data_IF_509350600693
#
_entry.id   IF_509350600693
#
_cell.length_a   1.000
_cell.length_b   1.000
_cell.length_c   1.000
_cell.angle_alpha   90.00
_cell.angle_beta   90.00
_cell.angle_gamma   90.00
#
_symmetry.space_group_name_H-M   'P 1'
#
loop_
_entity.id
_entity.type
_entity.pdbx_description
1 polymer ?
#
# COMPACT_ATOMS: atom_id res chain seq x y z
N UNK A 1 -6.69 -19.25 16.23
CA UNK A 1 -7.38 -19.51 16.83
C UNK A 1 -7.62 -17.95 18.10
N UNK A 2 -8.20 -17.77 18.55
CA UNK A 2 -7.71 -16.75 20.34
C UNK A 2 -7.26 -17.13 20.87
N UNK A 3 -7.29 -18.74 20.90
CA UNK A 3 -6.91 -19.22 22.10
C UNK A 3 -5.20 -19.68 22.07
N UNK A 4 -4.99 -20.03 20.97
CA UNK A 4 -3.40 -20.45 20.49
C UNK A 4 -2.55 -19.23 20.64
N UNK A 5 -3.23 -18.40 20.90
CA UNK A 5 -2.45 -17.50 21.31
C UNK A 5 -2.01 -16.77 22.61
N UNK A 6 -2.94 -17.42 23.14
CA UNK A 6 -3.12 -17.06 24.74
C UNK A 6 -4.01 -15.64 25.21
N UNK A 7 -4.60 -15.13 23.89
CA UNK A 7 -5.32 -13.95 23.84
C UNK A 7 -6.89 -14.13 25.27
N UNK A 8 -7.08 -15.02 25.50
CA UNK A 8 -8.24 -15.19 26.32
C UNK A 8 -8.03 -15.74 28.02
N UNK A 9 -7.84 -15.24 28.34
CA UNK A 9 -7.88 -15.80 30.00
C UNK A 9 -9.18 -17.12 30.44
N UNK A 10 -10.48 -16.82 30.03
CA UNK A 10 -11.71 -17.32 30.12
C UNK A 10 -12.33 -17.92 28.86
N UNK A 11 -11.81 -18.18 28.37
CA UNK A 11 -12.56 -19.04 27.45
C UNK A 11 -14.08 -19.64 27.29
N UNK A 12 -14.22 -20.23 28.46
CA UNK A 12 -15.65 -20.40 28.85
C UNK A 12 -16.85 -19.38 28.77
N UNK A 13 -16.40 -18.45 29.36
CA UNK A 13 -16.92 -17.21 29.52
C UNK A 13 -16.90 -16.47 27.74
N UNK A 14 -16.19 -16.63 27.38
CA UNK A 14 -16.22 -16.02 25.90
C UNK A 14 -17.53 -17.03 25.18
N UNK A 15 -16.83 -18.09 25.24
CA UNK A 15 -17.53 -19.41 24.38
C UNK A 15 -19.24 -18.25 24.78
N UNK A 16 -19.63 -19.01 25.92
CA UNK A 16 -21.28 -18.39 26.39
C UNK A 16 -21.36 -16.81 26.43
N UNK A 17 -20.58 -16.11 25.74
CA UNK A 17 -20.80 -14.77 25.84
C UNK A 17 -20.90 -14.82 24.23
N UNK A 18 -20.21 -15.41 23.42
CA UNK A 18 -20.09 -15.21 22.00
C UNK A 18 -21.97 -15.77 21.42
N UNK A 19 -21.88 -17.32 22.06
CA UNK A 19 -23.48 -17.67 21.82
C UNK A 19 -25.14 -17.06 22.64
N UNK A 20 -24.85 -16.39 23.27
CA UNK A 20 -25.84 -15.25 23.36
C UNK A 20 -25.66 -13.97 22.69
N UNK A 21 -25.14 -14.02 22.29
CA UNK A 21 -24.74 -12.37 21.13
C UNK A 21 -24.85 -13.02 19.79
N UNK A 22 -24.92 -14.30 19.79
CA UNK A 22 -25.37 -14.67 18.49
C UNK A 22 -24.02 -14.58 17.58
N UNK A 23 -23.14 -14.85 18.17
CA UNK A 23 -21.90 -14.69 17.29
C UNK A 23 -21.67 -15.85 16.74
N UNK A 24 -22.00 -16.37 15.15
CA UNK A 24 -21.53 -17.89 15.19
C UNK A 24 -20.49 -17.95 14.18
N UNK A 25 -19.64 -18.87 13.72
CA UNK A 25 -19.01 -19.51 13.12
C UNK A 25 -19.51 -18.46 11.16
N UNK A 26 -21.07 -18.08 11.29
CA UNK A 26 -21.29 -17.60 9.90
C UNK A 26 -21.60 -15.70 9.65
N UNK A 27 -20.97 -15.39 11.04
CA UNK A 27 -20.93 -14.13 11.48
C UNK A 27 -19.41 -13.80 11.76
N UNK A 28 -18.35 -14.24 12.05
CA UNK A 28 -16.75 -14.29 11.57
C UNK A 28 -16.71 -13.39 10.59
N UNK A 29 -16.03 -12.30 11.23
CA UNK A 29 -15.34 -11.93 9.40
C UNK A 29 -13.78 -11.47 9.91
N UNK A 30 -13.52 -12.31 8.76
CA UNK A 30 -11.91 -12.03 8.70
C UNK A 30 -11.23 -10.81 8.85
N UNK A 31 -10.18 -10.69 9.55
CA UNK A 31 -9.59 -9.34 9.76
C UNK A 31 -8.63 -9.21 10.54
N UNK A 32 -7.75 -7.78 11.09
CA UNK A 32 -6.83 -7.66 12.16
C UNK A 32 -7.63 -6.64 12.77
N UNK A 33 -7.63 -7.40 14.10
CA UNK A 33 -8.20 -6.74 15.09
C UNK A 33 -7.39 -6.55 16.26
N UNK A 34 -7.64 -5.69 17.03
CA UNK A 34 -6.57 -4.83 18.26
C UNK A 34 -7.17 -5.18 19.23
N UNK A 35 -7.28 -6.05 20.20
CA UNK A 35 -8.13 -6.62 21.12
C UNK A 35 -7.53 -5.44 22.29
N UNK A 36 -8.01 -4.90 23.42
CA UNK A 36 -7.86 -4.59 25.09
C UNK A 36 -7.49 -5.40 25.36
N UNK A 37 -6.60 -5.47 26.29
CA UNK A 37 -6.20 -6.54 27.32
C UNK A 37 -7.16 -6.27 28.48
N UNK A 38 -8.07 -5.26 28.47
CA UNK A 38 -8.68 -4.97 29.66
C UNK A 38 -10.52 -5.52 29.44
N UNK A 39 -10.67 -5.69 27.93
CA UNK A 39 -11.94 -5.23 27.34
C UNK A 39 -13.03 -6.78 28.32
N UNK A 40 -13.64 -6.95 28.66
CA UNK A 40 -14.81 -7.85 28.52
C UNK A 40 -15.10 -8.63 27.34
N UNK A 41 -15.44 -9.47 27.74
CA UNK A 41 -15.75 -10.85 26.47
C UNK A 41 -17.25 -10.07 26.13
N UNK A 42 -17.89 -9.59 26.21
CA UNK A 42 -19.17 -8.84 25.40
C UNK A 42 -18.59 -7.68 24.48
N UNK A 43 -17.90 -6.98 25.53
CA UNK A 43 -16.62 -5.76 24.27
C UNK A 43 -16.05 -6.80 23.25
N UNK A 44 -15.22 -7.81 23.53
CA UNK A 44 -14.48 -8.42 22.40
C UNK A 44 -15.50 -9.01 21.36
N UNK A 45 -16.76 -9.42 21.78
CA UNK A 45 -17.50 -10.24 20.92
C UNK A 45 -18.31 -8.93 19.89
N UNK A 46 -18.66 -7.82 20.52
CA UNK A 46 -18.86 -6.86 19.67
C UNK A 46 -17.93 -6.09 19.12
N UNK A 47 -17.19 -6.25 19.39
CA UNK A 47 -15.59 -5.65 18.34
C UNK A 47 -15.63 -6.59 17.28
N UNK A 48 -15.69 -8.00 17.28
CA UNK A 48 -15.32 -8.72 16.59
C UNK A 48 -17.05 -9.31 15.89
N UNK A 49 -17.85 -9.05 16.15
CA UNK A 49 -18.90 -8.95 15.09
C UNK A 49 -19.61 -7.80 14.56
N UNK A 50 -18.37 -6.37 14.99
CA UNK A 50 -18.69 -5.39 14.54
C UNK A 50 -18.14 -5.05 12.87
N UNK A 51 -17.15 -6.10 12.90
CA UNK A 51 -15.95 -6.35 12.30
C UNK A 51 -15.30 -5.16 11.67
N UNK A 52 -14.85 -4.15 12.68
CA UNK A 52 -14.26 -2.62 12.73
C UNK A 52 -12.98 -3.06 12.53
N UNK A 53 -12.26 -3.77 11.52
CA UNK A 53 -10.95 -4.08 11.85
C UNK A 53 -9.84 -2.61 11.59
N UNK A 54 -8.43 -2.84 12.55
CA UNK A 54 -7.60 -2.07 12.60
C UNK A 54 -6.89 -1.96 11.17
N UNK A 55 -6.62 -1.02 11.03
CA UNK A 55 -5.38 -1.05 9.45
C UNK A 55 -4.32 -1.11 9.95
N UNK A 56 -3.59 -2.10 9.10
CA UNK A 56 -1.69 -2.30 8.73
C UNK A 56 -1.58 -0.96 8.17
N UNK A 57 -0.22 -0.57 8.22
CA UNK A 57 0.65 0.40 7.96
C UNK A 57 1.66 -0.20 6.95
N UNK A 58 1.67 0.50 5.72
CA UNK A 58 2.31 0.14 4.37
C UNK A 58 3.30 0.95 4.28
N UNK A 59 4.52 0.68 4.00
CA UNK A 59 5.15 1.63 3.61
C UNK A 59 5.80 1.09 2.71
N UNK A 60 5.52 1.91 1.27
CA UNK A 60 6.35 1.84 0.36
C UNK A 60 7.49 3.26 0.32
N UNK A 61 8.34 2.65 -0.08
CA UNK A 61 9.62 3.31 0.06
C UNK A 61 11.19 2.58 -0.28
N UNK A 62 11.88 2.76 -0.60
CA UNK A 62 13.69 2.52 -0.96
C UNK A 62 13.11 0.87 -1.96
N UNK A 63 11.86 0.68 -3.04
CA UNK A 63 11.83 -0.44 -3.15
C UNK A 63 12.10 -0.48 -5.04
N UNK A 64 13.05 -0.83 -5.54
CA UNK A 64 13.67 -1.02 -6.86
C UNK A 64 13.27 -1.72 -7.74
N UNK A 65 12.62 -2.80 -7.67
CA UNK A 65 11.40 -3.58 -8.63
C UNK A 65 9.72 -4.11 -7.74
N UNK A 66 9.15 -4.64 -8.88
CA UNK A 66 7.62 -4.86 -8.86
C UNK A 66 7.99 -5.88 -7.39
N UNK A 67 8.45 -7.20 -7.91
CA UNK A 67 8.59 -8.43 -6.99
C UNK A 67 8.82 -7.86 -5.69
N UNK A 68 9.80 -7.00 -5.63
CA UNK A 68 10.27 -6.63 -3.83
C UNK A 68 8.90 -5.77 -3.48
N UNK A 69 8.56 -5.17 -4.31
CA UNK A 69 7.20 -4.48 -3.66
C UNK A 69 6.09 -5.45 -3.83
N UNK A 70 5.67 -6.09 -4.08
CA UNK A 70 4.94 -7.13 -3.98
C UNK A 70 5.23 -8.16 -3.03
N UNK A 71 6.59 -8.47 -2.16
CA UNK A 71 7.03 -9.20 -1.32
C UNK A 71 6.43 -8.45 0.29
N UNK A 72 6.88 -6.64 -0.52
CA UNK A 72 6.52 -6.12 1.09
C UNK A 72 5.40 -5.94 1.20
N UNK A 73 4.52 -5.96 0.21
CA UNK A 73 2.96 -5.81 0.11
C UNK A 73 2.35 -6.85 0.99
N UNK A 74 2.72 -8.35 0.20
CA UNK A 74 2.37 -9.59 0.77
C UNK A 74 2.67 -9.80 2.53
N UNK A 75 3.63 -9.17 2.89
CA UNK A 75 4.01 -9.44 3.92
C UNK A 75 2.90 -8.74 5.15
N UNK A 76 2.40 -7.84 4.47
CA UNK A 76 1.44 -7.15 5.51
C UNK A 76 0.13 -7.31 5.42
N UNK A 77 -0.45 -7.74 4.40
CA UNK A 77 -1.99 -8.07 3.90
C UNK A 77 -2.00 -9.85 3.44
N UNK A 78 -3.06 -10.19 3.42
CA UNK A 78 -3.80 -11.55 3.45
C UNK A 78 -3.10 -12.38 2.21
N UNK A 79 -3.11 -11.80 0.84
CA UNK A 79 -3.12 -12.33 -0.06
C UNK A 79 -1.18 -12.61 -0.32
N UNK A 80 -1.07 -13.22 -1.09
CA UNK A 80 0.53 -13.39 -1.17
C UNK A 80 1.18 -12.95 -2.09
N UNK A 81 2.64 -12.93 -2.65
CA UNK A 81 3.14 -11.90 -3.52
C UNK A 81 2.84 -12.58 -5.08
N UNK A 82 2.73 -13.49 -5.44
CA UNK A 82 2.38 -14.43 -6.61
C UNK A 82 0.53 -13.48 -6.90
N UNK A 83 -0.47 -13.49 -6.27
CA UNK A 83 -1.76 -13.15 -6.58
C UNK A 83 -1.26 -11.88 -6.80
N UNK A 84 -0.66 -10.68 -6.23
CA UNK A 84 -0.69 -9.24 -6.67
C UNK A 84 0.13 -9.08 -7.90
N UNK A 85 1.06 -10.20 -8.56
CA UNK A 85 2.05 -10.01 -9.16
C UNK A 85 0.99 -10.67 -10.61
N UNK A 86 0.24 -11.45 -10.66
CA UNK A 86 -0.69 -11.90 -11.23
C UNK A 86 -1.48 -10.96 -11.71
N UNK A 87 -2.27 -10.21 -10.78
CA UNK A 87 -3.05 -9.33 -10.77
C UNK A 87 -2.07 -7.89 -11.57
N UNK A 88 -1.16 -7.35 -11.19
CA UNK A 88 -0.15 -6.75 -12.04
C UNK A 88 -0.19 -6.92 -13.50
N UNK A 89 0.48 -8.02 -13.80
CA UNK A 89 0.32 -8.98 -15.38
C UNK A 89 -0.82 -9.03 -16.01
N UNK A 90 -1.41 -9.14 -15.30
CA UNK A 90 -3.13 -9.31 -16.61
C UNK A 90 -4.19 -8.28 -16.02
N UNK A 91 -3.98 -7.16 -15.41
CA UNK A 91 -5.40 -6.07 -15.12
C UNK A 91 -4.66 -5.10 -15.00
N UNK A 92 -3.65 -5.21 -14.34
CA UNK A 92 -3.49 -3.51 -13.88
C UNK A 92 -2.95 -2.41 -14.93
N UNK A 93 -2.01 -3.46 -15.99
CA UNK A 93 -1.73 -2.32 -16.77
C UNK A 93 -2.74 -1.33 -17.57
N UNK A 94 -3.22 -1.93 -17.76
CA UNK A 94 -4.84 -2.11 -19.21
C UNK A 94 -5.52 -0.72 -18.22
N UNK A 95 -5.69 -1.74 -16.23
CA UNK A 95 -6.69 -0.51 -15.82
C UNK A 95 -6.08 1.03 -15.40
N UNK A 96 -4.65 0.98 -15.76
CA UNK A 96 -3.56 2.11 -14.97
C UNK A 96 -3.12 3.02 -16.13
N UNK A 97 -3.82 2.46 -17.72
CA UNK A 97 -3.05 3.72 -18.78
C UNK A 97 -1.35 3.23 -18.84
N UNK A 98 -0.91 2.01 -18.28
CA UNK A 98 0.40 1.76 -18.19
C UNK A 98 0.78 0.44 -19.31
N UNK A 99 2.46 0.48 -18.94
CA UNK A 99 2.85 -0.60 -19.49
C UNK A 99 4.36 -1.42 -18.48
N UNK A 100 5.30 -2.59 -18.61
CA UNK A 100 5.66 -3.43 -17.61
C UNK A 100 6.63 -2.28 -16.94
N UNK A 101 7.58 -1.38 -18.25
CA UNK A 101 7.92 -0.81 -17.56
C UNK A 101 8.11 0.60 -17.10
N UNK A 102 7.16 1.30 -17.17
CA UNK A 102 6.63 1.97 -16.23
C UNK A 102 5.88 1.98 -15.13
N UNK A 103 4.98 1.04 -15.12
CA UNK A 103 4.68 0.58 -13.56
C UNK A 103 4.90 0.67 -12.28
N UNK A 104 6.42 0.41 -12.09
CA UNK A 104 6.28 1.19 -10.65
C UNK A 104 5.92 2.81 -10.75
N UNK A 105 5.66 3.80 -11.68
CA UNK A 105 6.02 4.66 -11.72
C UNK A 105 4.73 5.10 -10.68
N UNK A 106 3.42 4.03 -10.97
CA UNK A 106 2.03 4.16 -10.04
C UNK A 106 1.84 4.04 -8.78
N UNK A 107 3.00 3.32 -8.24
CA UNK A 107 3.39 3.05 -6.40
C UNK A 107 3.87 4.22 -5.94
N UNK A 108 3.83 5.56 -5.75
CA UNK A 108 4.61 6.72 -4.97
C UNK A 108 4.92 6.26 -3.67
N UNK A 109 6.29 6.81 -3.27
CA UNK A 109 7.07 6.17 -1.96
C UNK A 109 5.83 6.90 -1.00
N UNK A 110 5.10 6.38 0.17
CA UNK A 110 4.49 6.92 1.16
C UNK A 110 4.15 5.51 2.26
N UNK A 111 3.41 6.35 2.78
CA UNK A 111 3.14 4.99 3.97
C UNK A 111 1.57 5.35 3.99
N UNK A 112 0.81 4.24 3.53
CA UNK A 112 -0.51 3.76 2.98
C UNK A 112 -1.27 3.12 4.46
N UNK A 113 -2.38 3.29 4.89
CA UNK A 113 -3.25 2.08 5.97
C UNK A 113 -4.20 1.34 4.74
N UNK A 114 -4.12 0.06 5.17
CA UNK A 114 -5.04 -1.13 3.94
C UNK A 114 -5.55 -1.91 5.47
N UNK A 115 -6.78 -2.33 5.11
CA UNK A 115 -7.53 -3.44 6.06
C UNK A 115 -6.59 -4.92 5.56
N UNK A 116 -6.33 -5.04 6.54
CA UNK A 116 -5.13 -6.46 6.26
C UNK A 116 -5.99 -7.41 5.05
N UNK A 117 -7.19 -7.56 5.13
CA UNK A 117 -8.55 -8.40 3.67
C UNK A 117 -8.31 -7.76 2.63
N UNK A 118 -7.69 -6.97 2.63
CA UNK A 118 -7.38 -5.83 1.09
C UNK A 118 -7.02 -7.06 -0.05
N UNK A 119 -7.62 -6.77 -1.29
CA UNK A 119 -7.66 -8.04 -2.48
C UNK A 119 -6.50 -7.24 -2.99
N UNK A 120 -5.51 -7.86 -3.94
CA UNK A 120 -4.90 -7.07 -5.04
C UNK A 120 -5.71 -6.00 -5.74
N UNK A 121 -6.59 -5.95 -6.04
CA UNK A 121 -7.18 -5.10 -7.17
C UNK A 121 -7.68 -4.11 -6.32
N UNK A 122 -7.84 -4.07 -4.56
CA UNK A 122 -8.51 -3.12 -4.05
C UNK A 122 -6.60 -2.19 -3.71
N UNK A 123 -5.65 -3.11 -3.44
CA UNK A 123 -4.52 -2.53 -3.23
C UNK A 123 -4.08 -1.86 -4.52
N UNK A 124 -4.18 -2.01 -5.55
CA UNK A 124 -3.77 -1.25 -6.88
C UNK A 124 -4.63 -0.32 -7.16
N UNK A 125 -6.28 -0.37 -7.09
CA UNK A 125 -7.14 0.79 -7.18
C UNK A 125 -6.86 2.00 -6.15
N UNK A 126 -6.31 1.37 -4.93
CA UNK A 126 -6.08 2.65 -4.00
C UNK A 126 -4.66 3.46 -4.45
N UNK A 127 -3.55 2.48 -4.76
CA UNK A 127 -2.52 3.44 -5.25
C UNK A 127 -2.43 4.04 -6.59
N UNK A 128 -3.71 3.72 -7.99
CA UNK A 128 -3.93 4.87 -8.62
C UNK A 128 -4.85 5.92 -8.02
N UNK A 129 -5.07 5.54 -7.35
CA UNK A 129 -6.21 7.12 -6.53
C UNK A 129 -5.36 7.73 -5.82
N UNK A 130 -3.99 7.52 -5.31
CA UNK A 130 -2.84 7.99 -4.26
C UNK A 130 -1.99 8.80 -5.84
N UNK A 131 -1.94 8.11 -6.85
CA UNK A 131 -1.43 8.79 -8.14
C UNK A 131 -2.06 9.66 -9.05
N UNK A 132 -3.28 9.84 -9.02
CA UNK A 132 -3.98 10.70 -9.37
C UNK A 132 -4.25 11.53 -8.49
N UNK A 133 -4.14 11.62 -7.03
CA UNK A 133 -3.87 13.07 -6.34
C UNK A 133 -2.84 13.99 -6.13
N UNK A 134 -1.86 13.11 -6.17
CA UNK A 134 -0.18 13.66 -6.65
C UNK A 134 -0.18 14.12 -7.49
N UNK A 135 -0.98 13.61 -8.42
CA UNK A 135 -0.35 14.12 -10.28
C UNK A 135 -1.91 15.37 -10.45
N UNK A 136 -1.73 16.29 -9.35
CA UNK A 136 -2.45 17.31 -9.77
C UNK A 136 -2.28 17.92 -11.60
N UNK A 137 -3.68 19.00 -11.95
CA UNK A 137 -3.12 19.56 -12.74
C UNK A 137 -1.99 20.96 -12.88
N UNK A 138 -1.85 21.49 -12.45
CA UNK A 138 -0.44 21.99 -11.71
C UNK A 138 0.63 21.31 -12.02
N UNK A 139 1.05 20.21 -11.37
CA UNK A 139 2.37 19.31 -11.12
C UNK A 139 2.18 19.01 -12.81
N UNK A 140 1.19 18.65 -13.41
CA UNK A 140 1.10 18.06 -14.85
C UNK A 140 1.45 18.88 -15.83
N UNK A 141 1.13 20.61 -15.89
CA UNK A 141 1.57 21.73 -16.27
C UNK A 141 2.97 21.77 -16.34
N UNK A 142 3.72 21.47 -15.13
CA UNK A 142 5.40 21.77 -14.41
C UNK A 142 5.93 20.84 -15.13
N UNK A 143 5.42 19.86 -15.21
CA UNK A 143 6.07 18.99 -16.06
C UNK A 143 6.44 18.64 -17.38
N UNK A 144 5.29 19.07 -18.03
CA UNK A 144 5.11 19.94 -19.15
C UNK A 144 5.80 20.69 -19.93
N UNK A 145 6.42 21.69 -19.07
CA UNK A 145 6.92 23.15 -19.51
C UNK A 145 8.15 22.57 -19.23
N UNK A 146 8.89 21.60 -18.52
CA UNK A 146 10.34 20.83 -18.89
C UNK A 146 10.66 19.96 -19.97
N UNK A 147 9.23 19.56 -20.55
CA UNK A 147 8.92 18.53 -21.61
C UNK A 147 9.33 17.26 -21.01
N UNK A 148 8.85 17.07 -20.09
CA UNK A 148 8.74 15.85 -19.47
C UNK A 148 7.29 15.16 -19.22
N UNK A 149 7.26 13.90 -19.46
CA UNK A 149 5.96 13.34 -19.13
C UNK A 149 6.36 13.08 -17.22
N UNK A 150 4.64 12.63 -15.87
CA UNK A 150 4.75 12.11 -15.36
C UNK A 150 5.40 10.70 -15.16
N UNK A 151 5.98 9.87 -15.74
CA UNK A 151 6.91 9.09 -15.86
C UNK A 151 8.05 9.44 -15.45
N UNK A 152 8.19 9.97 -16.65
CA UNK A 152 9.80 10.44 -16.74
C UNK A 152 10.27 11.54 -15.80
N UNK A 153 9.17 12.01 -14.84
CA UNK A 153 9.79 12.84 -13.46
C UNK A 153 10.20 12.23 -12.63
N UNK A 154 8.90 10.91 -12.74
CA UNK A 154 9.18 9.81 -11.62
C UNK A 154 10.72 9.34 -11.65
N UNK A 155 10.66 9.10 -13.07
CA UNK A 155 12.38 8.14 -13.26
C UNK A 155 13.43 8.93 -12.44
N UNK A 156 13.22 10.12 -13.30
CA UNK A 156 14.40 11.31 -13.21
C UNK A 156 14.77 11.30 -11.23
N UNK A 157 13.45 11.70 -10.71
CA UNK A 157 13.43 11.86 -9.21
C UNK A 157 14.00 10.63 -8.62
N UNK A 158 14.32 9.50 -9.12
CA UNK A 158 14.06 7.94 -8.60
C UNK A 158 15.43 8.26 -8.66
N UNK A 159 16.32 8.52 -9.88
CA UNK A 159 17.42 8.83 -9.62
C UNK A 159 18.69 9.67 -8.77
N UNK A 160 18.17 10.87 -8.88
CA UNK A 160 18.44 11.79 -8.19
C UNK A 160 18.22 11.40 -6.43
N UNK A 161 17.25 10.67 -6.37
CA UNK A 161 17.20 10.45 -5.33
C UNK A 161 18.13 9.35 -4.46
N UNK A 162 18.94 8.86 -5.54
CA UNK A 162 20.36 7.75 -5.07
C UNK A 162 21.89 8.24 -5.58
N UNK A 163 21.71 9.69 -6.28
CA UNK A 163 22.75 10.12 -6.36
C UNK A 163 23.38 10.84 -4.68
N UNK A 164 22.41 11.47 -4.27
CA UNK A 164 22.64 12.23 -2.93
C UNK A 164 21.26 12.18 -1.50
N UNK A 165 21.48 11.99 -1.00
CA UNK A 165 21.05 12.19 0.39
C UNK A 165 20.58 13.90 1.34
N UNK A 166 21.55 14.54 0.48
CA UNK A 166 21.75 16.05 0.36
C UNK A 166 20.22 16.71 0.32
N UNK A 167 18.98 17.17 0.83
CA UNK A 167 18.22 18.03 -0.04
C UNK A 167 18.54 19.17 -1.02
N UNK A 168 19.36 20.23 -0.12
CA UNK A 168 19.91 21.03 -1.13
C UNK A 168 20.69 20.58 -2.64
N UNK A 169 21.36 19.60 -2.26
CA UNK A 169 22.03 19.49 -4.07
C UNK A 169 20.96 18.93 -4.91
N UNK A 170 19.65 18.26 -4.80
CA UNK A 170 18.80 17.42 -5.64
C UNK A 170 18.44 18.24 -6.29
N UNK A 171 17.97 19.98 -6.31
CA UNK A 171 17.78 20.88 -7.21
C UNK A 171 18.47 21.20 -8.09
N UNK A 172 20.36 21.22 -7.43
CA UNK A 172 21.04 21.60 -8.58
C UNK A 172 20.97 20.26 -9.68
N UNK A 173 21.35 18.94 -8.99
CA UNK A 173 21.33 17.51 -9.85
C UNK A 173 20.31 17.22 -10.36
N UNK A 174 19.13 18.30 -9.97
CA UNK A 174 17.85 18.02 -11.13
C UNK A 174 18.41 19.08 -12.59
N UNK A 175 18.56 20.31 -12.18
CA UNK A 175 19.24 20.80 -13.58
C UNK A 175 20.36 20.54 -14.39
N UNK A 176 21.29 19.63 -13.87
CA UNK A 176 22.58 18.98 -14.52
C UNK A 176 21.72 17.85 -15.28
N UNK A 177 20.75 17.16 -14.64
CA UNK A 177 20.13 16.06 -15.81
C UNK A 177 18.97 16.52 -16.58
N UNK A 178 18.42 17.43 -16.44
CA UNK A 178 17.41 18.32 -17.48
C UNK A 178 18.21 18.88 -18.30
N UNK A 179 19.56 19.13 -18.04
CA UNK A 179 20.63 20.36 -19.28
C UNK A 179 21.04 18.70 -20.34
N UNK A 180 21.63 18.25 -19.78
CA UNK A 180 22.12 17.18 -20.27
C UNK A 180 20.99 16.23 -21.42
N UNK A 181 19.67 16.11 -20.78
CA UNK A 181 18.92 15.36 -21.64
C UNK A 181 18.61 16.18 -22.72
N UNK A 182 18.06 17.49 -22.38
CA UNK A 182 18.16 18.73 -23.75
C UNK A 182 19.33 18.65 -24.66
N UNK A 183 19.98 18.61 -24.22
CA UNK A 183 21.44 18.63 -24.92
C UNK A 183 21.96 17.47 -25.55
N UNK A 184 21.35 16.20 -25.24
CA UNK A 184 21.32 14.94 -26.02
C UNK A 184 22.94 14.44 -25.51
N UNK A 185 23.12 15.10 -23.84
CA UNK A 185 24.63 14.37 -23.70
C UNK A 185 24.22 12.89 -22.89
N UNK A 186 24.71 11.53 -23.30
CA UNK A 186 24.59 10.54 -22.48
C UNK A 186 25.62 10.98 -20.79
#
# INVERSE_FOLDING_TARGET
SLNAHGQLLHEDRFIWTASKMNYTDETIRKGRYVLPTSASSKELVSLLRGGKQTPVSLTIQNVRTIEQMCGRVAAKLEFDSLDLMEYLNTRFDTAAGTVPATRMTRFLPNTYEFYWTATPEEFCKRMLKEYDRFWTEERRQKASAIGLSPEQVYTLASIIEKETNYNPEKTRMAGVYLNRLRDSIP
#
